data_IF_830757223763
#
_entry.id   IF_830757223763
#
_cell.length_a   1.000
_cell.length_b   1.000
_cell.length_c   1.000
_cell.angle_alpha   90.00
_cell.angle_beta   90.00
_cell.angle_gamma   90.00
#
_symmetry.space_group_name_H-M   'P 1'
#
loop_
_entity.id
_entity.type
_entity.pdbx_description
1 polymer ?
#
# COMPACT_ATOMS: atom_id res chain seq x y z
N UNK A 1 4.20 7.88 -13.66
CA UNK A 1 2.75 7.19 -13.35
C UNK A 1 2.68 6.59 -11.73
N UNK A 2 1.85 6.32 -11.45
CA UNK A 2 1.89 6.02 -9.65
C UNK A 2 2.73 4.91 -8.93
N UNK A 3 2.49 3.90 -9.92
CA UNK A 3 2.95 2.30 -9.58
C UNK A 3 5.06 2.79 -9.93
N UNK A 4 5.19 3.33 -10.72
CA UNK A 4 6.49 3.95 -11.09
C UNK A 4 7.60 4.42 -10.21
N UNK A 5 6.56 5.25 -9.72
CA UNK A 5 6.89 6.04 -8.56
C UNK A 5 7.65 5.49 -6.96
N UNK A 6 6.30 4.32 -7.04
CA UNK A 6 6.19 3.90 -5.99
C UNK A 6 7.70 2.84 -6.19
N UNK A 7 7.59 2.29 -7.31
CA UNK A 7 8.97 1.42 -7.56
C UNK A 7 10.17 1.85 -7.71
N UNK A 8 10.17 2.87 -7.53
CA UNK A 8 11.47 3.96 -7.35
C UNK A 8 12.00 4.12 -6.23
N UNK A 9 11.03 4.27 -5.35
CA UNK A 9 11.13 4.02 -3.68
C UNK A 9 11.71 2.91 -3.11
N UNK A 10 11.35 1.50 -3.97
CA UNK A 10 11.98 0.75 -3.51
C UNK A 10 10.89 -0.31 -3.15
N UNK A 11 9.37 -0.08 -3.45
CA UNK A 11 8.56 -0.76 -2.46
C UNK A 11 8.38 -1.84 -3.29
N UNK A 12 7.61 -3.13 -2.57
CA UNK A 12 7.42 -4.73 -2.59
C UNK A 12 5.58 -4.69 -3.16
N UNK A 13 5.78 -4.63 -4.41
CA UNK A 13 4.17 -5.20 -4.87
C UNK A 13 3.82 -6.60 -4.28
N UNK A 14 2.31 -6.50 -4.22
CA UNK A 14 1.80 -7.33 -3.33
C UNK A 14 1.89 -8.58 -4.84
N UNK A 15 2.27 -9.81 -4.76
CA UNK A 15 2.29 -10.51 -5.85
C UNK A 15 0.51 -10.95 -5.95
N UNK A 16 -0.15 -11.06 -5.72
CA UNK A 16 -1.38 -11.40 -5.24
C UNK A 16 -2.51 -10.00 -5.39
N UNK A 17 -2.00 -9.01 -5.91
CA UNK A 17 -2.84 -7.98 -5.97
C UNK A 17 -3.31 -7.83 -7.77
N UNK A 18 -4.32 -7.99 -8.25
CA UNK A 18 -4.90 -7.55 -9.71
C UNK A 18 -4.27 -6.85 -10.47
N UNK A 19 -3.80 -6.23 -9.64
CA UNK A 19 -2.83 -4.71 -10.74
C UNK A 19 -1.23 -5.28 -11.34
N UNK A 20 -0.95 -6.06 -10.19
CA UNK A 20 0.51 -6.57 -10.38
C UNK A 20 0.53 -7.54 -11.02
N UNK A 21 -0.61 -8.30 -11.57
CA UNK A 21 -0.59 -9.25 -12.76
C UNK A 21 0.00 -8.28 -14.39
N UNK A 22 -0.87 -7.22 -14.43
CA UNK A 22 -1.10 -6.40 -15.46
C UNK A 22 0.22 -5.79 -15.55
N UNK A 23 1.63 -5.93 -14.59
CA UNK A 23 3.03 -5.36 -15.14
C UNK A 23 3.78 -6.32 -16.18
N UNK A 24 4.36 -5.56 -16.86
CA UNK A 24 5.35 -5.80 -17.89
C UNK A 24 6.65 -6.67 -16.82
N UNK A 25 6.97 -5.18 -15.91
CA UNK A 25 8.26 -5.41 -15.73
C UNK A 25 7.88 -4.50 -13.69
N UNK A 26 7.34 -5.35 -12.91
CA UNK A 26 7.63 -5.32 -11.05
C UNK A 26 8.21 -4.53 -10.95
N UNK A 27 9.56 -4.12 -10.96
CA UNK A 27 10.98 -3.38 -10.27
C UNK A 27 10.56 -2.23 -10.86
N UNK A 28 10.02 -2.18 -12.08
CA UNK A 28 10.37 -0.64 -12.39
C UNK A 28 8.55 -0.31 -12.34
N UNK A 29 7.23 -1.02 -11.61
CA UNK A 29 6.44 -0.54 -11.58
C UNK A 29 5.33 -0.90 -13.12
N UNK A 30 6.15 -0.98 -14.28
CA UNK A 30 5.55 -0.77 -15.50
C UNK A 30 4.35 -1.95 -15.90
N UNK A 31 3.15 -1.15 -16.22
CA UNK A 31 2.03 -1.75 -16.69
C UNK A 31 2.54 -1.67 -17.94
N UNK A 32 1.59 -3.55 -18.40
CA UNK A 32 1.14 -3.17 -19.62
C UNK A 32 0.74 -2.25 -20.55
N UNK A 33 1.09 -1.57 -21.94
CA UNK A 33 1.24 -1.12 -22.59
C UNK A 33 -0.78 -0.76 -23.41
N UNK A 34 -0.98 -2.13 -23.43
CA UNK A 34 -2.74 -2.06 -24.14
C UNK A 34 -3.97 -2.14 -22.78
N UNK A 35 -3.72 -1.80 -21.67
CA UNK A 35 -4.38 -1.45 -21.05
C UNK A 35 -3.64 0.22 -20.05
N UNK A 36 -3.22 0.78 -20.84
CA UNK A 36 -3.03 1.99 -20.53
C UNK A 36 -4.08 3.31 -20.45
N UNK A 37 -4.48 2.86 -21.38
CA UNK A 37 -5.71 3.71 -22.23
C UNK A 37 -7.21 3.49 -21.76
N UNK A 38 -7.33 2.03 -20.69
CA UNK A 38 -8.58 1.59 -20.36
C UNK A 38 -9.05 2.58 -18.76
N UNK A 39 -10.25 2.31 -18.91
CA UNK A 39 -11.03 2.93 -17.76
C UNK A 39 -11.69 2.01 -16.96
N UNK A 40 -10.99 2.33 -15.79
CA UNK A 40 -11.77 1.27 -14.56
C UNK A 40 -12.30 2.20 -13.40
N UNK A 41 -13.16 1.10 -12.81
CA UNK A 41 -14.23 2.00 -11.58
C UNK A 41 -13.28 1.94 -10.76
N UNK A 42 -12.57 0.93 -10.49
CA UNK A 42 -11.32 0.96 -9.36
C UNK A 42 -10.41 0.45 -9.43
N UNK A 43 -9.04 1.10 -9.11
CA UNK A 43 -8.16 0.23 -8.59
C UNK A 43 -7.60 0.29 -7.33
N UNK A 44 -6.45 -1.08 -6.95
CA UNK A 44 -5.91 -0.71 -5.59
C UNK A 44 -4.84 -1.21 -5.93
N UNK A 45 -3.41 -0.10 -5.48
CA UNK A 45 -1.70 -0.80 -5.57
C UNK A 45 -1.60 -0.97 -4.17
N UNK A 46 -1.23 -2.18 -4.26
CA UNK A 46 -0.95 -3.14 -2.77
C UNK A 46 0.52 -3.01 -2.54
N UNK A 47 1.54 -2.99 -1.30
CA UNK A 47 2.79 -3.14 -1.74
C UNK A 47 3.08 -3.31 -0.03
N UNK A 48 3.98 -4.10 -0.15
CA UNK A 48 4.95 -3.77 1.29
C UNK A 48 6.13 -3.12 1.57
N UNK A 49 6.28 -2.50 2.78
CA UNK A 49 7.50 -1.37 2.90
C UNK A 49 8.05 -1.84 3.99
N UNK A 50 9.69 -1.57 4.34
CA UNK A 50 10.53 -1.54 6.01
C UNK A 50 9.53 -0.11 6.74
N UNK A 51 9.55 -0.87 7.77
CA UNK A 51 9.39 0.61 8.86
C UNK A 51 10.21 1.66 8.33
N UNK A 52 11.32 1.51 8.05
CA UNK A 52 12.30 2.78 7.86
C UNK A 52 11.83 3.83 6.20
N UNK A 53 11.43 3.02 5.91
CA UNK A 53 11.08 3.61 4.23
C UNK A 53 9.60 4.25 4.44
N UNK A 54 9.05 3.95 5.30
CA UNK A 54 7.53 4.51 5.31
C UNK A 54 7.49 6.08 5.69
N UNK A 55 8.32 6.91 6.03
CA UNK A 55 8.16 7.99 5.75
C UNK A 55 8.56 8.77 4.63
N UNK A 56 9.28 8.52 3.73
CA UNK A 56 10.03 8.17 1.87
C UNK A 56 8.65 7.93 1.75
N UNK A 57 8.52 6.66 1.49
CA UNK A 57 6.69 6.24 0.78
C UNK A 57 5.67 7.28 1.07
N UNK A 58 5.53 7.94 2.23
CA UNK A 58 4.26 8.86 2.52
C UNK A 58 4.79 10.00 2.04
N UNK A 59 6.25 10.89 1.77
CA UNK A 59 6.65 11.43 1.19
C UNK A 59 6.12 11.62 -0.48
N UNK A 60 6.83 10.61 -0.61
CA UNK A 60 6.30 10.33 -2.26
C UNK A 60 5.20 10.27 -3.40
N UNK A 61 4.49 9.50 -2.24
CA UNK A 61 2.97 9.76 -2.42
C UNK A 61 2.14 10.93 -2.46
N UNK A 62 2.92 12.16 -1.48
CA UNK A 62 2.28 13.32 -1.17
C UNK A 62 2.51 14.30 -2.42
N UNK A 63 4.01 13.73 -3.14
CA UNK A 63 4.48 14.44 -4.12
C UNK A 63 3.78 13.95 -5.81
N UNK A 64 3.36 12.67 -5.48
CA UNK A 64 2.22 12.21 -6.69
C UNK A 64 1.06 12.68 -6.78
N UNK A 65 0.74 12.83 -5.55
CA UNK A 65 -0.28 13.46 -5.66
C UNK A 65 -1.09 15.30 -6.12
N UNK A 66 0.54 15.94 -6.06
CA UNK A 66 0.52 16.90 -7.06
C UNK A 66 -0.10 17.10 -8.46
N UNK A 67 0.63 15.57 -8.85
CA UNK A 67 0.61 15.99 -10.52
C UNK A 67 -0.05 14.53 -11.16
N UNK A 68 -1.53 14.20 -10.11
CA UNK A 68 -2.62 13.38 -10.92
C UNK A 68 -3.87 14.09 -11.07
N UNK A 69 -4.64 14.09 -12.12
CA UNK A 69 -5.90 14.58 -12.43
C UNK A 69 -7.58 13.78 -11.79
N UNK A 70 -7.17 12.70 -10.56
CA UNK A 70 -7.71 12.32 -9.95
C UNK A 70 -7.37 11.82 -8.97
N UNK A 71 -8.41 11.88 -7.61
CA UNK A 71 -7.57 11.57 -6.25
C UNK A 71 -7.48 10.09 -5.85
N UNK A 72 -6.95 10.30 -4.72
CA UNK A 72 -6.80 8.07 -4.22
C UNK A 72 -7.13 8.64 -2.85
N UNK A 73 -7.53 7.26 -2.29
CA UNK A 73 -7.09 7.21 -0.36
C UNK A 73 -6.15 6.25 -0.23
N UNK A 74 -5.45 6.33 0.75
CA UNK A 74 -4.72 5.77 1.36
C UNK A 74 -4.58 4.78 2.44
N UNK A 75 -4.98 3.98 2.51
CA UNK A 75 -5.05 2.54 3.61
C UNK A 75 -3.47 2.22 4.11
N UNK A 76 -3.35 2.56 5.27
CA UNK A 76 -1.89 1.91 5.91
C UNK A 76 -2.88 0.63 7.14
N UNK A 77 -1.54 -0.67 6.33
CA UNK A 77 -1.75 -1.67 7.28
C UNK A 77 -0.41 -2.29 8.28
N UNK A 78 -1.33 -2.29 9.30
CA UNK A 78 0.28 -2.47 10.52
C UNK A 78 -0.51 -3.62 11.35
N UNK A 79 1.27 -4.30 11.47
CA UNK A 79 0.85 -5.29 12.74
C UNK A 79 1.08 -5.15 14.16
N UNK A 80 -0.25 -4.84 14.95
CA UNK A 80 -0.30 -4.19 16.36
C UNK A 80 0.92 -5.36 16.85
N UNK A 81 1.67 -4.11 17.87
CA UNK A 81 2.14 -4.85 18.55
C UNK A 81 1.96 -6.02 19.82
N UNK A 82 2.36 -6.55 20.65
CA UNK A 82 1.83 -7.48 21.69
C UNK A 82 1.58 -6.09 22.98
N UNK A 83 2.26 -5.33 22.92
CA UNK A 83 1.76 -4.30 24.43
C UNK A 83 0.35 -3.67 23.41
N UNK A 84 0.21 -3.60 22.59
CA UNK A 84 -0.96 -2.86 21.82
C UNK A 84 -0.80 -1.64 21.08
N UNK A 85 0.26 -0.96 21.14
CA UNK A 85 1.23 -0.17 20.00
C UNK A 85 0.73 -0.07 18.56
N UNK A 86 1.01 0.72 18.13
CA UNK A 86 0.93 0.71 16.57
C UNK A 86 2.14 0.92 15.46
N UNK A 87 2.95 -0.05 15.06
CA UNK A 87 4.23 0.56 15.32
C UNK A 87 4.53 2.25 13.89
N UNK A 88 3.21 2.47 12.72
CA UNK A 88 3.10 3.01 11.86
C UNK A 88 2.90 4.47 12.31
N UNK A 89 2.76 4.44 13.74
CA UNK A 89 1.61 5.62 13.89
C UNK A 89 2.89 6.89 14.27
N UNK A 90 3.50 6.52 15.29
CA UNK A 90 4.95 7.12 15.54
C UNK A 90 5.59 8.20 14.21
N UNK A 91 5.53 7.09 13.36
CA UNK A 91 6.26 7.80 11.65
C UNK A 91 5.34 8.33 11.13
N UNK A 92 3.96 8.39 11.06
CA UNK A 92 2.92 9.36 10.72
C UNK A 92 2.47 10.12 11.01
N UNK A 93 2.23 10.59 12.63
CA UNK A 93 2.00 11.48 12.87
C UNK A 93 2.94 13.00 12.65
N UNK A 94 4.38 12.45 12.93
CA UNK A 94 4.83 13.55 12.15
C UNK A 94 5.28 14.74 10.97
N UNK A 95 4.27 13.66 10.26
CA UNK A 95 4.09 13.42 8.47
C UNK A 95 2.73 14.52 8.57
N UNK A 96 1.80 14.67 9.66
CA UNK A 96 0.43 15.77 9.64
C UNK A 96 -0.31 14.76 9.31
N UNK A 97 0.21 13.22 9.25
CA UNK A 97 -1.63 12.37 8.87
C UNK A 97 -1.30 11.59 10.55
N UNK A 98 -3.52 11.62 10.66
CA UNK A 98 -3.73 11.16 11.35
C UNK A 98 -4.56 9.86 11.16
N UNK A 99 -4.26 8.44 12.23
CA UNK A 99 -4.77 7.27 11.46
C UNK A 99 -6.35 8.09 11.78
N UNK A 100 -7.25 7.29 10.85
CA UNK A 100 -8.38 6.89 11.56
C UNK A 100 -8.86 5.99 12.75
N UNK A 101 -9.73 6.54 13.69
CA UNK A 101 -10.50 5.63 14.24
C UNK A 101 -11.30 4.72 14.03
N UNK A 102 -11.54 4.73 12.80
CA UNK A 102 -12.45 3.65 12.33
C UNK A 102 -11.91 2.80 11.35
N UNK A 103 -10.49 2.60 11.63
CA UNK A 103 -10.34 1.04 10.74
C UNK A 103 -10.40 -0.15 11.09
N UNK A 104 -10.57 -1.05 10.04
CA UNK A 104 -10.32 -2.61 10.20
C UNK A 104 -9.72 -3.38 10.67
N UNK A 105 -9.67 -4.07 12.07
CA UNK A 105 -8.82 -4.61 12.73
C UNK A 105 -8.94 -6.34 12.35
N UNK A 106 -8.37 -6.51 11.96
CA UNK A 106 -7.80 -8.00 11.67
C UNK A 106 -7.58 -9.16 12.54
N UNK A 107 -8.56 -9.27 13.43
CA UNK A 107 -8.15 -10.35 14.41
C UNK A 107 -7.31 -12.22 14.31
N UNK A 108 -7.14 -12.31 13.35
CA UNK A 108 -6.01 -13.60 12.91
C UNK A 108 -7.00 -14.66 12.91
N UNK A 109 -8.27 -14.91 13.14
CA UNK A 109 -9.05 -16.06 13.20
C UNK A 109 -8.94 -16.85 12.20
N UNK A 110 -8.56 -16.26 11.16
CA UNK A 110 -8.33 -17.37 9.77
C UNK A 110 -7.50 -18.51 10.22
N UNK A 111 -6.78 -18.66 10.86
CA UNK A 111 -6.14 -20.02 11.38
C UNK A 111 -6.99 -20.91 12.40
N UNK A 112 -7.33 -22.31 12.02
CA UNK A 112 -7.84 -23.13 12.62
C UNK A 112 -7.52 -23.65 14.11
N UNK A 113 -7.91 -23.17 14.88
CA UNK A 113 -7.41 -23.45 16.60
C UNK A 113 -7.48 -25.31 16.72
N UNK A 114 -8.89 -25.72 15.78
CA UNK A 114 -8.91 -27.08 16.02
C UNK A 114 -8.44 -28.38 14.26
N UNK A 115 -7.26 -28.84 14.69
CA UNK A 115 -7.21 -29.85 13.79
C UNK A 115 -8.40 -30.02 13.28
N UNK A 116 -8.68 -30.16 12.04
CA UNK A 116 -9.88 -30.96 11.54
C UNK A 116 -8.99 -32.37 10.79
N UNK A 117 -9.06 -33.32 12.20
CA UNK A 117 -8.55 -34.46 11.52
C UNK A 117 -9.37 -35.42 10.17
#
# INVERSE_FOLDING_TARGET
MVTQALASIGVRFEPQNPLTDLMTDVQTGSLREDILNEKVSSCIIEFDVPLEDLAKVMAGMREVSQHLDTVFAVDLISVVNEDGSIPTVPIVEPLGLKPSIAGKTNVGLGRPLANLD
#
